data_IF_978337672333
#
_entry.id   IF_978337672333
#
_cell.length_a   1.000
_cell.length_b   1.000
_cell.length_c   1.000
_cell.angle_alpha   90.00
_cell.angle_beta   90.00
_cell.angle_gamma   90.00
#
_symmetry.space_group_name_H-M   'P 1'
#
loop_
_entity.id
_entity.type
_entity.pdbx_description
1 polymer ?
#
# COMPACT_ATOMS: atom_id res chain seq x y z
N UNK A 1 -6.35 12.92 13.27
CA UNK A 1 -7.20 12.60 12.36
C UNK A 1 -5.93 12.45 11.48
N UNK A 2 -5.73 11.48 10.46
CA UNK A 2 -4.71 11.11 9.67
C UNK A 2 -4.99 12.14 8.30
N UNK A 3 -4.10 12.90 7.50
CA UNK A 3 -3.60 13.23 6.78
C UNK A 3 -4.60 12.76 5.43
N UNK A 4 -4.74 13.77 4.99
CA UNK A 4 -5.83 13.51 3.23
C UNK A 4 -5.91 14.09 2.24
N UNK A 5 -6.24 13.58 1.13
CA UNK A 5 -6.55 14.79 0.00
C UNK A 5 -7.80 13.90 -0.50
N UNK A 6 -9.30 14.87 -1.31
CA UNK A 6 -10.30 14.78 -2.05
C UNK A 6 -10.16 15.10 -3.03
N UNK A 7 -10.53 14.33 -4.70
CA UNK A 7 -10.45 14.80 -5.72
C UNK A 7 -11.42 13.71 -6.43
N UNK A 8 -11.98 14.75 -7.34
CA UNK A 8 -13.17 14.38 -8.29
C UNK A 8 -14.66 14.27 -7.47
N UNK A 9 -15.59 13.52 -8.32
CA UNK A 9 -16.51 13.62 -7.63
C UNK A 9 -17.47 12.46 -8.17
N UNK A 10 -18.65 11.74 -7.53
CA UNK A 10 -18.97 10.47 -7.70
C UNK A 10 -19.02 9.37 -6.63
N UNK A 11 -19.23 7.99 -6.74
CA UNK A 11 -18.68 6.91 -5.39
C UNK A 11 -17.61 7.34 -5.00
N UNK A 12 -17.44 7.36 -3.60
CA UNK A 12 -16.76 7.67 -2.74
C UNK A 12 -15.07 6.05 -2.97
N UNK A 13 -13.62 6.38 -3.48
CA UNK A 13 -12.87 5.60 -3.11
C UNK A 13 -11.92 5.91 -2.46
N UNK A 14 -11.35 4.82 -1.60
CA UNK A 14 -10.75 5.47 -0.54
C UNK A 14 -9.21 4.58 -1.49
N UNK A 15 -7.60 4.93 -1.42
CA UNK A 15 -6.81 4.85 -1.22
C UNK A 15 -5.66 4.63 -0.44
N UNK A 16 -5.33 3.40 -0.11
CA UNK A 16 -4.21 2.83 1.38
C UNK A 16 -2.61 2.66 0.50
N UNK A 17 -2.33 3.24 1.25
CA UNK A 17 -0.85 3.38 0.75
C UNK A 17 0.07 2.12 1.28
N UNK A 18 1.23 1.62 0.64
CA UNK A 18 2.28 1.08 0.87
C UNK A 18 3.23 1.16 1.88
N UNK A 19 3.84 0.87 2.69
CA UNK A 19 4.83 1.09 3.89
C UNK A 19 5.13 2.83 3.73
N UNK A 20 6.27 2.42 2.59
CA UNK A 20 7.00 3.55 2.67
C UNK A 20 6.38 4.62 1.40
N UNK A 21 5.02 4.74 0.99
CA UNK A 21 4.13 5.47 -0.07
C UNK A 21 4.16 6.93 0.60
N UNK A 22 3.75 7.47 0.22
CA UNK A 22 2.63 9.01 0.76
C UNK A 22 1.11 8.84 -0.25
N UNK A 23 0.48 9.49 0.21
CA UNK A 23 -0.40 9.64 -0.29
C UNK A 23 -0.34 10.55 -1.78
N UNK A 24 0.59 11.32 -2.11
CA UNK A 24 1.32 12.05 -3.34
C UNK A 24 1.52 10.83 -4.37
N UNK A 25 2.24 9.48 -4.20
CA UNK A 25 2.77 8.35 -4.49
C UNK A 25 1.65 8.01 -5.56
N UNK A 26 0.35 7.98 -5.26
CA UNK A 26 -1.36 7.64 -5.93
C UNK A 26 -1.25 8.69 -6.77
N UNK A 27 -0.80 9.87 -7.16
CA UNK A 27 -1.08 10.77 -8.28
C UNK A 27 -1.01 9.99 -9.53
N UNK A 28 -0.27 9.15 -10.24
CA UNK A 28 -1.00 8.72 -11.19
C UNK A 28 -2.17 7.82 -12.03
N UNK A 29 -2.10 7.01 -10.73
CA UNK A 29 -3.41 6.55 -10.41
C UNK A 29 -4.76 7.01 -10.16
N UNK A 30 -4.62 8.25 -9.43
CA UNK A 30 -5.92 9.00 -8.48
C UNK A 30 -6.30 9.94 -10.01
N UNK A 31 -5.86 10.44 -10.91
CA UNK A 31 -5.78 11.30 -11.75
C UNK A 31 -6.75 10.81 -12.77
N UNK A 32 -6.67 9.42 -13.33
CA UNK A 32 -8.05 9.63 -14.06
C UNK A 32 -9.58 8.51 -12.94
N UNK A 33 -9.07 8.34 -12.09
CA UNK A 33 -10.21 7.56 -11.29
C UNK A 33 -10.69 8.80 -10.73
N UNK A 34 -10.21 9.93 -10.23
CA UNK A 34 -11.22 11.26 -10.28
C UNK A 34 -11.90 11.81 -10.71
N UNK A 35 -11.96 10.92 -11.98
CA UNK A 35 -12.68 11.83 -13.66
C UNK A 35 -14.41 11.23 -13.24
N UNK A 36 -14.40 10.00 -12.26
CA UNK A 36 -15.31 8.87 -12.06
C UNK A 36 -15.74 8.26 -10.79
N UNK A 37 -14.63 9.04 -9.75
CA UNK A 37 -14.81 8.89 -7.92
C UNK A 37 -14.72 9.95 -7.53
N UNK A 38 -15.29 10.24 -6.42
CA UNK A 38 -14.57 10.99 -5.88
C UNK A 38 -13.31 10.00 -4.91
N UNK A 39 -12.05 10.77 -5.22
CA UNK A 39 -10.74 9.83 -4.73
C UNK A 39 -10.58 10.42 -3.41
N UNK A 40 -9.83 9.53 -2.46
CA UNK A 40 -9.70 10.16 -1.24
C UNK A 40 -8.12 9.15 -0.96
N UNK A 41 -7.46 9.88 -0.83
CA UNK A 41 -5.74 9.40 -0.60
C UNK A 41 -5.26 9.82 0.70
N UNK A 42 -4.94 8.96 1.53
CA UNK A 42 -4.43 9.32 2.95
C UNK A 42 -3.20 8.92 3.06
N UNK A 43 -2.38 9.36 4.28
CA UNK A 43 -1.26 8.76 4.90
C UNK A 43 -1.71 8.40 5.87
N UNK A 44 -1.60 6.81 6.28
CA UNK A 44 -1.33 6.23 7.45
C UNK A 44 -0.53 6.97 8.54
N UNK A 45 -0.82 6.61 9.85
CA UNK A 45 -0.01 6.99 10.95
C UNK A 45 1.03 6.35 10.87
N UNK A 46 2.56 7.22 11.12
CA UNK A 46 3.40 6.93 10.92
C UNK A 46 3.89 7.74 9.56
N UNK A 47 3.44 7.62 8.44
CA UNK A 47 3.67 8.42 6.98
C UNK A 47 3.61 9.60 7.08
N UNK A 48 4.43 10.37 6.01
CA UNK A 48 4.76 11.72 5.91
C UNK A 48 4.54 12.57 6.64
N UNK A 49 2.94 12.91 5.97
CA UNK A 49 1.87 14.11 6.62
C UNK A 49 0.89 13.87 7.39
N UNK A 50 1.04 12.22 7.94
CA UNK A 50 0.60 11.83 9.35
C UNK A 50 1.47 11.54 10.16
N UNK A 51 2.15 12.58 10.56
CA UNK A 51 3.43 12.27 11.68
C UNK A 51 3.31 11.52 12.69
N UNK A 52 3.90 10.90 13.62
CA UNK A 52 3.44 10.59 14.80
C UNK A 52 3.89 8.63 15.28
N UNK A 53 3.69 8.12 15.95
CA UNK A 53 3.80 6.82 16.29
C UNK A 53 2.49 6.58 15.57
N UNK A 54 3.34 5.36 15.04
CA UNK A 54 2.78 4.31 14.38
C UNK A 54 2.25 3.33 15.19
N UNK A 55 0.52 2.63 15.22
CA UNK A 55 0.22 1.53 16.01
C UNK A 55 1.26 0.56 16.23
N UNK A 56 1.54 -0.56 16.85
CA UNK A 56 2.27 -1.04 17.44
C UNK A 56 1.26 -2.55 16.39
N UNK A 57 -0.23 -2.56 15.92
CA UNK A 57 -0.73 -3.58 15.37
C UNK A 57 -1.36 -3.27 13.85
N UNK A 58 -0.99 -4.24 13.16
CA UNK A 58 -1.91 -3.40 11.78
C UNK A 58 -2.71 -3.03 11.32
N UNK A 59 -3.80 -3.30 12.49
CA UNK A 59 -5.14 -3.37 12.63
C UNK A 59 -6.08 -2.26 13.82
N UNK A 60 -5.14 -1.59 14.18
CA UNK A 60 -5.42 0.05 14.57
C UNK A 60 -5.06 0.84 13.64
N UNK A 61 -4.60 0.55 12.76
CA UNK A 61 -5.28 1.21 10.98
C UNK A 61 -6.18 1.61 10.74
N UNK A 62 -6.74 0.82 11.02
CA UNK A 62 -8.64 0.22 10.89
C UNK A 62 -9.40 1.88 11.27
N UNK A 63 -9.13 1.97 13.13
CA UNK A 63 -10.08 2.86 13.67
C UNK A 63 -9.47 4.20 12.83
N UNK A 64 -8.04 4.71 12.35
CA UNK A 64 -7.66 5.93 11.72
C UNK A 64 -8.60 5.92 10.71
N UNK A 65 -8.51 4.92 9.96
CA UNK A 65 -9.05 4.88 8.35
C UNK A 65 -10.98 5.42 8.26
N UNK A 66 -11.87 4.61 9.91
CA UNK A 66 -13.19 4.79 9.59
C UNK A 66 -13.22 6.29 10.37
N UNK A 67 -11.96 6.55 11.57
CA UNK A 67 -12.56 7.36 12.04
C UNK A 67 -12.43 8.88 11.05
N UNK A 68 -11.61 8.81 9.80
CA UNK A 68 -11.52 9.58 8.43
C UNK A 68 -12.87 9.82 7.55
N UNK A 69 -13.36 8.41 7.25
CA UNK A 69 -14.52 8.12 6.72
C UNK A 69 -15.79 8.81 7.31
N UNK A 70 -15.62 8.79 8.70
CA UNK A 70 -17.25 9.71 9.55
C UNK A 70 -16.46 10.61 9.00
N UNK A 71 -15.64 11.57 9.57
CA UNK A 71 -15.21 12.89 9.48
C UNK A 71 -15.66 13.49 8.08
N UNK A 72 -15.26 12.55 6.75
CA UNK A 72 -15.88 12.94 5.40
C UNK A 72 -17.35 12.61 5.13
N UNK A 73 -17.89 12.17 6.34
CA UNK A 73 -19.45 11.86 5.92
C UNK A 73 -19.87 10.96 4.78
N UNK A 74 -18.36 9.72 4.63
CA UNK A 74 -18.98 8.35 3.99
C UNK A 74 -19.31 7.40 4.69
N UNK A 75 -20.62 6.92 4.48
CA UNK A 75 -20.80 5.56 5.20
C UNK A 75 -20.31 4.39 4.63
N UNK A 76 -19.79 4.15 3.22
CA UNK A 76 -19.40 2.93 2.61
C UNK A 76 -18.47 3.66 1.63
N UNK A 77 -17.43 2.61 1.53
CA UNK A 77 -16.19 3.54 0.16
C UNK A 77 -15.97 2.12 -0.43
N UNK A 78 -15.42 2.02 -1.88
CA UNK A 78 -14.43 1.43 -2.39
C UNK A 78 -13.31 1.51 -2.15
N UNK A 79 -12.64 0.11 -1.73
CA UNK A 79 -10.60 0.58 -1.22
C UNK A 79 -10.42 0.18 -2.45
N UNK A 80 -9.15 0.75 -3.05
CA UNK A 80 -7.84 0.35 -3.56
C UNK A 80 -6.62 0.49 -2.59
N UNK A 81 -6.19 -0.14 -2.11
CA UNK A 81 -5.02 -0.55 -1.33
C UNK A 81 -3.59 -1.47 -1.93
N UNK A 82 -2.33 -1.05 -1.47
CA UNK A 82 -1.61 -2.05 -2.34
C UNK A 82 -0.47 -2.18 -0.58
N UNK A 83 0.30 -3.29 -1.02
CA UNK A 83 1.17 -3.93 0.00
C UNK A 83 0.77 -3.81 1.44
N UNK A 84 1.50 -3.07 2.22
CA UNK A 84 0.80 -2.66 3.85
C UNK A 84 -0.51 -1.88 3.75
N UNK A 85 -0.55 -1.51 3.18
CA UNK A 85 -2.41 -0.71 3.00
C UNK A 85 -3.22 -1.80 2.37
N UNK A 86 -2.63 -3.01 1.33
CA UNK A 86 -3.64 -3.53 1.48
C UNK A 86 -4.31 -4.86 2.90
N UNK A 87 -3.23 -5.43 3.45
CA UNK A 87 -3.79 -5.60 4.82
C UNK A 87 -4.81 -4.65 5.68
N UNK A 88 -4.17 -3.41 5.48
CA UNK A 88 -5.59 -2.53 6.27
C UNK A 88 -6.72 -2.47 5.72
N UNK A 89 -6.33 -2.53 4.61
CA UNK A 89 -8.03 -2.21 3.35
C UNK A 89 -8.59 -3.83 3.82
N UNK A 90 -8.09 -4.86 4.09
CA UNK A 90 -8.42 -6.15 4.16
C UNK A 90 -9.20 -6.12 5.47
N UNK A 91 -7.98 -5.92 6.52
CA UNK A 91 -8.76 -5.93 7.74
C UNK A 91 -9.95 -4.67 8.16
N UNK A 92 -10.07 -3.71 7.72
CA UNK A 92 -11.32 -2.90 7.35
C UNK A 92 -12.35 -3.67 6.92
N UNK A 93 -12.27 -4.36 5.69
CA UNK A 93 -13.07 -4.62 5.10
C UNK A 93 -13.98 -5.93 6.06
N UNK A 94 -12.96 -7.16 6.62
CA UNK A 94 -13.30 -8.01 7.75
C UNK A 94 -13.97 -7.68 8.60
N UNK A 95 -13.41 -6.15 9.38
CA UNK A 95 -13.40 -5.83 10.91
C UNK A 95 -15.33 -5.25 10.28
N UNK A 96 -15.13 -4.40 8.98
CA UNK A 96 -16.33 -3.04 9.24
C UNK A 96 -16.44 -3.42 8.02
N UNK A 97 -17.42 -4.81 7.57
CA UNK A 97 -17.95 -4.75 6.14
C UNK A 97 -18.91 -4.04 5.79
N UNK A 98 -19.82 -3.16 6.21
CA UNK A 98 -20.66 -2.36 6.56
C UNK A 98 -20.20 -0.76 5.71
N UNK A 99 -18.95 -0.72 5.92
CA UNK A 99 -17.99 0.35 5.32
C UNK A 99 -17.22 0.12 4.16
N UNK A 100 -17.23 -1.17 3.70
CA UNK A 100 -16.35 -1.25 2.06
C UNK A 100 -17.77 -1.76 1.54
N UNK A 101 -17.53 -1.09 0.04
CA UNK A 101 -18.37 -1.60 -0.73
C UNK A 101 -17.95 -2.58 -2.27
N UNK A 102 -16.61 -2.42 -1.88
CA UNK A 102 -15.73 -3.51 -2.37
C UNK A 102 -13.91 -2.66 -2.42
N UNK A 103 -13.62 -4.29 -2.05
CA UNK A 103 -11.81 -4.54 -2.32
C UNK A 103 -10.96 -4.77 -3.28
N UNK A 104 -10.26 -3.84 -3.80
CA UNK A 104 -9.13 -3.98 -4.74
C UNK A 104 -7.39 -3.85 -4.15
N UNK A 105 -7.25 -5.41 -3.50
CA UNK A 105 -5.98 -5.33 -2.70
C UNK A 105 -4.64 -5.69 -3.91
N UNK A 106 -3.26 -4.82 -4.28
CA UNK A 106 -2.72 -4.98 -4.87
C UNK A 106 -1.38 -5.11 -4.39
N UNK A 107 -0.66 -5.74 -4.74
CA UNK A 107 0.89 -6.60 -4.41
C UNK A 107 0.81 -6.49 -2.95
N UNK A 108 -0.33 -7.48 -2.34
CA UNK A 108 -0.16 -7.82 -0.73
C UNK A 108 -0.34 -9.37 -0.27
N UNK A 109 -0.18 -9.64 0.55
CA UNK A 109 -0.24 -10.86 1.00
C UNK A 109 -1.08 -11.47 2.44
N UNK A 110 -1.29 -12.30 3.06
CA UNK A 110 -1.99 -12.95 4.24
C UNK A 110 -1.63 -13.33 5.56
N UNK A 111 -0.07 -12.83 5.32
CA UNK A 111 0.88 -12.71 6.43
C UNK A 111 2.53 -12.63 5.75
N UNK A 112 3.29 -12.81 6.42
CA UNK A 112 4.89 -13.12 5.73
C UNK A 112 5.06 -14.21 6.12
N UNK A 113 6.08 -14.45 5.08
CA UNK A 113 7.09 -15.67 5.18
C UNK A 113 8.43 -15.55 5.77
N UNK A 114 9.10 -16.09 5.94
CA UNK A 114 10.74 -15.90 6.84
C UNK A 114 11.43 -15.16 5.57
N UNK A 115 11.55 -15.46 4.69
CA UNK A 115 11.98 -14.56 3.34
C UNK A 115 11.52 -12.82 3.57
N UNK A 116 10.32 -13.04 3.83
CA UNK A 116 10.03 -11.58 3.90
C UNK A 116 10.13 -10.77 5.33
N UNK A 117 10.30 -11.45 5.63
CA UNK A 117 10.78 -10.28 7.08
C UNK A 117 11.59 -10.23 7.17
N UNK A 118 13.19 -11.40 6.83
CA UNK A 118 14.09 -11.19 6.47
C UNK A 118 14.42 -9.20 5.84
N UNK A 119 13.64 -9.63 4.59
CA UNK A 119 13.74 -8.35 3.90
C UNK A 119 13.26 -6.98 4.70
N UNK A 120 11.93 -7.28 5.38
CA UNK A 120 11.82 -6.05 6.34
C UNK A 120 12.47 -5.81 7.20
N UNK A 121 13.72 -6.68 7.85
CA UNK A 121 14.88 -6.10 8.96
C UNK A 121 15.52 -5.59 8.03
N UNK A 122 16.27 -5.87 7.19
CA UNK A 122 16.81 -5.30 6.13
C UNK A 122 16.71 -3.75 5.73
N UNK A 123 15.22 -3.82 5.26
CA UNK A 123 15.01 -2.46 5.22
C UNK A 123 14.98 -1.33 6.60
N UNK A 124 14.30 -2.39 7.51
CA UNK A 124 14.52 -1.85 9.15
C UNK A 124 16.04 -1.12 9.39
N UNK A 125 17.01 -1.83 9.08
CA UNK A 125 18.14 -1.27 9.78
C UNK A 125 18.72 -0.55 8.45
N UNK A 126 18.56 -0.68 7.01
CA UNK A 126 18.77 0.76 6.33
C UNK A 126 17.97 2.08 6.37
N UNK A 127 16.99 1.59 7.12
CA UNK A 127 15.86 2.50 7.41
C UNK A 127 16.69 3.66 8.67
N UNK A 128 16.94 2.94 9.98
CA UNK A 128 18.12 3.21 11.42
C UNK A 128 19.06 3.59 10.70
N UNK A 129 20.06 3.38 9.61
CA UNK A 129 21.09 3.97 9.07
C UNK A 129 20.68 4.78 8.40
N UNK A 130 19.98 5.05 8.02
CA UNK A 130 19.59 6.85 6.94
C UNK A 130 19.00 7.69 8.39
N UNK A 131 18.41 7.28 9.01
CA UNK A 131 18.64 8.49 10.41
C UNK A 131 19.36 8.96 10.91
N UNK A 132 20.28 7.70 11.47
CA UNK A 132 21.22 8.18 12.38
C UNK A 132 22.91 8.13 11.85
N UNK A 133 23.06 7.81 10.34
CA UNK A 133 24.26 7.84 9.94
C UNK A 133 24.05 8.99 8.83
N UNK A 134 25.62 9.23 8.32
CA UNK A 134 25.28 10.44 7.37
C UNK A 134 25.29 10.20 5.97
N UNK A 135 24.41 8.63 6.02
CA UNK A 135 24.23 8.49 4.46
C UNK A 135 22.16 8.71 4.40
N UNK A 136 21.97 9.59 4.36
CA UNK A 136 20.32 8.98 4.27
C UNK A 136 19.99 8.42 3.37
N UNK A 137 20.18 8.76 2.25
CA UNK A 137 20.08 7.99 1.08
C UNK A 137 20.02 6.44 1.07
N UNK A 138 20.81 5.57 2.25
CA UNK A 138 20.80 4.32 2.34
C UNK A 138 19.68 3.31 1.97
N UNK A 139 18.91 3.80 2.57
CA UNK A 139 17.76 3.17 2.11
C UNK A 139 16.95 3.14 0.97
N UNK A 140 17.22 4.15 -0.24
CA UNK A 140 16.79 4.16 -1.45
C UNK A 140 17.68 2.90 -2.14
N UNK A 141 18.65 3.01 -1.89
CA UNK A 141 19.79 1.71 -2.30
C UNK A 141 19.34 0.06 -2.17
N UNK A 142 18.56 0.13 -0.74
CA UNK A 142 18.68 -1.30 -0.31
C UNK A 142 17.07 -1.56 -0.80
N UNK A 143 15.70 -0.40 -1.06
CA UNK A 143 14.86 -1.13 -1.31
C UNK A 143 14.34 -1.11 -2.96
N UNK A 144 15.20 0.22 -3.64
CA UNK A 144 15.14 -0.21 -5.61
C UNK A 144 14.81 -1.36 -6.15
N UNK A 145 15.98 -2.22 -5.79
CA UNK A 145 16.76 -4.04 -6.39
C UNK A 145 15.01 -4.39 -5.95
N UNK A 146 14.32 -4.82 -4.82
CA UNK A 146 14.02 -5.37 -4.30
C UNK A 146 12.27 -5.17 -4.76
N UNK A 147 11.82 -3.38 -4.90
CA UNK A 147 10.09 -3.37 -5.02
C UNK A 147 10.11 -2.66 -6.39
N UNK A 148 11.48 -2.45 -7.29
CA UNK A 148 11.22 -1.84 -8.61
C UNK A 148 11.31 -3.83 -9.65
N UNK A 149 11.37 -3.73 -10.92
CA UNK A 149 11.18 -4.94 -12.11
C UNK A 149 12.60 -4.09 -12.66
N UNK A 150 13.59 -5.45 -12.77
CA UNK A 150 14.78 -5.09 -13.55
C UNK A 150 14.39 -4.08 -14.83
N UNK A 151 13.42 -4.23 -15.68
CA UNK A 151 13.12 -3.30 -16.64
C UNK A 151 12.62 -2.02 -16.07
N UNK A 152 12.20 -1.88 -15.52
CA UNK A 152 11.74 -0.43 -14.73
C UNK A 152 13.16 0.57 -14.13
N UNK A 153 13.66 -0.47 -13.63
CA UNK A 153 15.59 0.10 -12.95
C UNK A 153 16.08 0.68 -14.02
N UNK A 154 16.41 -0.26 -15.34
CA UNK A 154 17.23 0.04 -16.70
C UNK A 154 16.79 1.44 -17.22
N UNK A 155 14.91 1.46 -17.25
CA UNK A 155 14.77 2.45 -18.09
C UNK A 155 14.86 3.87 -17.11
N UNK A 156 15.50 3.56 -15.75
CA UNK A 156 14.97 4.92 -15.12
C UNK A 156 16.62 5.09 -14.25
N UNK A 157 17.11 4.06 -14.70
CA UNK A 157 18.58 4.46 -14.41
C UNK A 157 19.49 5.78 -13.95
N UNK A 158 19.00 6.77 -14.91
CA UNK A 158 19.66 7.98 -14.70
C UNK A 158 18.49 8.79 -13.56
N UNK A 159 17.54 8.04 -13.25
CA UNK A 159 16.71 9.07 -11.99
C UNK A 159 17.22 8.08 -10.81
N UNK A 160 18.02 7.78 -11.15
CA UNK A 160 17.89 6.53 -9.45
C UNK A 160 18.95 7.71 -8.42
N UNK A 161 19.80 8.92 -8.58
CA UNK A 161 20.40 9.98 -7.86
C UNK A 161 19.51 10.93 -7.15
N UNK A 162 17.89 10.68 -8.03
CA UNK A 162 17.08 11.66 -8.15
C UNK A 162 16.13 11.19 -6.41
N UNK A 163 16.10 10.20 -6.97
CA UNK A 163 15.01 9.16 -6.08
C UNK A 163 15.59 9.29 -4.78
N UNK A 164 16.87 8.42 -4.63
CA UNK A 164 18.02 8.25 -3.66
C UNK A 164 17.87 10.19 -2.86
N UNK A 165 18.25 10.59 -3.21
CA UNK A 165 18.06 12.21 -2.90
C UNK A 165 16.65 12.89 -2.32
N UNK A 166 15.85 12.28 -3.03
CA UNK A 166 14.60 12.63 -2.72
C UNK A 166 14.15 12.05 -1.36
N UNK A 167 14.39 10.29 -1.19
CA UNK A 167 14.33 9.63 0.06
C UNK A 167 15.48 10.72 0.58
N UNK A 168 16.98 10.70 0.71
CA UNK A 168 17.59 11.70 1.83
C UNK A 168 17.15 12.82 2.48
N UNK A 169 16.28 13.61 1.83
CA UNK A 169 15.87 14.97 1.89
C UNK A 169 14.62 14.77 3.40
N UNK A 170 13.98 13.53 3.43
CA UNK A 170 12.63 13.48 4.11
C UNK A 170 12.73 13.56 5.50
N UNK A 171 12.07 14.17 6.25
CA UNK A 171 12.24 14.85 7.99
C UNK A 171 12.48 13.08 8.66
N UNK A 172 13.43 13.53 9.94
CA UNK A 172 13.48 12.46 10.36
C UNK A 172 12.10 11.90 11.32
N UNK A 173 11.35 12.59 11.27
CA UNK A 173 9.68 11.53 11.39
C UNK A 173 9.34 10.87 10.68
N UNK A 174 9.73 10.98 9.45
CA UNK A 174 9.32 10.03 8.22
C UNK A 174 9.84 8.62 8.84
N UNK A 175 11.03 9.00 8.44
CA UNK A 175 12.03 7.32 9.25
C UNK A 175 11.71 7.09 10.50
N UNK A 176 11.53 7.92 11.77
CA UNK A 176 11.08 7.57 13.16
C UNK A 176 9.70 6.28 12.48
N UNK A 177 8.91 6.97 11.80
CA UNK A 177 7.63 6.53 11.32
C UNK A 177 7.67 5.62 10.92
N UNK A 178 8.64 4.96 9.65
CA UNK A 178 8.62 3.99 8.69
C UNK A 178 9.53 2.61 10.02
N UNK A 179 10.30 3.02 10.89
CA UNK A 179 10.93 2.03 11.44
C UNK A 179 9.83 1.70 12.44
N UNK A 180 8.64 2.31 12.80
CA UNK A 180 7.39 1.66 13.73
C UNK A 180 6.52 1.04 12.95
N UNK A 181 6.11 1.73 11.47
CA UNK A 181 5.17 0.70 10.38
C UNK A 181 5.87 -0.53 10.42
N UNK A 182 7.65 -0.58 10.19
CA UNK A 182 7.95 -2.15 9.63
C UNK A 182 8.03 -2.95 10.71
N UNK A 183 8.14 -2.89 12.33
CA UNK A 183 7.87 -3.43 13.29
C UNK A 183 6.54 -3.51 13.29
N UNK A 184 5.37 -2.85 13.35
CA UNK A 184 4.22 -3.56 13.16
C UNK A 184 3.75 -4.51 12.67
N UNK A 185 4.63 -4.66 10.68
CA UNK A 185 4.56 -5.37 9.88
C UNK A 185 4.90 -7.08 10.44
N UNK A 186 5.82 -6.82 10.71
CA UNK A 186 6.93 -8.16 11.46
C UNK A 186 5.64 -8.97 11.75
N UNK A 187 4.59 -9.38 12.29
CA UNK A 187 3.72 -10.32 13.01
C UNK A 187 2.53 -10.22 12.65
N UNK A 188 1.90 -9.48 11.35
CA UNK A 188 0.54 -9.55 11.23
C UNK A 188 0.47 -10.99 10.45
N UNK A 189 -0.54 -11.35 10.72
CA UNK A 189 -1.57 -12.14 9.81
C UNK A 189 -3.28 -12.00 9.89
N UNK A 190 -3.37 -12.09 8.44
CA UNK A 190 -5.13 -11.62 8.11
C UNK A 190 -5.59 -13.29 8.09
N UNK A 191 -4.91 -14.25 7.84
CA UNK A 191 -6.07 -15.94 7.89
C UNK A 191 -6.85 -16.15 8.21
N UNK A 192 -7.01 -15.43 10.15
CA UNK A 192 -8.35 -15.55 10.65
C UNK A 192 -9.31 -14.74 10.45
N UNK A 193 -9.29 -13.72 9.19
CA UNK A 193 -10.06 -12.59 8.95
C UNK A 193 -10.51 -12.63 7.93
N UNK A 194 -9.82 -13.40 6.77
CA UNK A 194 -10.24 -13.08 5.24
C UNK A 194 -11.40 -14.47 5.05
N UNK A 195 -11.90 -14.97 5.83
CA UNK A 195 -13.06 -15.66 5.59
C UNK A 195 -14.31 -14.52 5.81
N UNK A 196 -13.86 -13.69 6.54
CA UNK A 196 -14.97 -12.87 6.89
C UNK A 196 -15.69 -11.98 5.76
N UNK A 197 -14.71 -11.57 4.99
CA UNK A 197 -14.67 -10.62 3.52
C UNK A 197 -15.88 -10.95 2.93
N UNK A 198 -16.67 -10.65 2.56
CA UNK A 198 -18.25 -10.88 1.78
C UNK A 198 -18.15 -9.64 0.47
N UNK A 199 -17.63 -8.87 0.77
CA UNK A 199 -17.93 -7.88 -0.76
C UNK A 199 -16.83 -7.91 -2.11
N UNK A 200 -17.57 -8.05 -3.19
CA UNK A 200 -16.85 -8.22 -4.19
C UNK A 200 -14.88 -7.62 -4.11
N UNK A 201 -14.14 -8.29 -4.29
CA UNK A 201 -12.71 -8.42 -3.93
C UNK A 201 -11.88 -8.87 -5.38
N UNK A 202 -11.02 -8.31 -5.54
CA UNK A 202 -9.89 -8.31 -6.53
C UNK A 202 -8.72 -8.02 -6.02
N UNK A 203 -8.12 -9.23 -6.39
CA UNK A 203 -6.31 -9.33 -5.64
C UNK A 203 -5.67 -9.52 -7.00
N UNK A 204 -4.59 -8.08 -6.98
CA UNK A 204 -3.63 -7.92 -8.10
C UNK A 204 -2.47 -8.52 -7.51
N UNK A 205 -1.86 -9.27 -8.58
CA UNK A 205 -0.82 -9.68 -8.54
C UNK A 205 0.81 -8.56 -9.35
N UNK A 206 1.89 -8.51 -9.01
CA UNK A 206 2.78 -7.88 -10.21
C UNK A 206 3.86 -9.14 -10.27
N UNK A 207 3.69 -9.50 -11.66
CA UNK A 207 4.15 -10.84 -12.11
C UNK A 207 6.18 -11.00 -11.48
N UNK A 208 6.70 -10.04 -11.15
CA UNK A 208 8.18 -9.43 -10.76
C UNK A 208 7.94 -9.01 -9.42
N UNK A 209 7.53 -8.88 -8.81
CA UNK A 209 7.51 -9.20 -7.42
C UNK A 209 8.77 -9.50 -6.64
N UNK A 210 9.46 -8.77 -6.10
CA UNK A 210 10.83 -9.02 -5.43
C UNK A 210 10.18 -8.92 -3.96
N UNK A 211 9.46 -8.95 -3.24
CA UNK A 211 9.00 -8.57 -1.89
C UNK A 211 8.14 -9.73 -1.52
N UNK A 212 6.94 -9.36 -2.50
CA UNK A 212 5.75 -10.68 -1.97
C UNK A 212 5.78 -11.67 -3.03
N UNK A 213 5.71 -12.58 -2.98
CA UNK A 213 6.17 -13.98 -4.03
C UNK A 213 4.12 -14.10 -4.57
N UNK A 214 4.52 -14.19 -5.73
CA UNK A 214 3.30 -14.37 -6.46
C UNK A 214 2.42 -15.70 -5.67
N UNK A 215 2.70 -16.37 -5.41
CA UNK A 215 1.83 -17.46 -4.74
C UNK A 215 0.86 -16.97 -3.36
N UNK A 216 1.84 -15.93 -2.83
CA UNK A 216 1.24 -15.34 -1.60
C UNK A 216 -0.03 -14.35 -1.77
N UNK A 217 0.02 -13.55 -3.16
CA UNK A 217 -1.00 -12.95 -3.35
C UNK A 217 -2.30 -13.78 -3.85
N UNK A 218 -2.13 -14.61 -4.35
CA UNK A 218 -2.77 -16.09 -4.69
C UNK A 218 -3.33 -16.86 -3.56
N UNK A 219 -2.49 -17.07 -2.40
CA UNK A 219 -3.30 -17.63 -1.60
C UNK A 219 -3.72 -16.35 -0.43
N UNK A 220 -3.87 -15.22 -0.66
CA UNK A 220 -4.67 -13.99 -0.49
C UNK A 220 -5.99 -14.02 -0.70
N UNK A 221 -5.88 -14.47 -2.17
CA UNK A 221 -7.32 -14.28 -2.47
C UNK A 221 -8.00 -15.58 -2.66
N UNK A 222 -7.18 -16.83 -2.76
CA UNK A 222 -7.91 -18.34 -2.22
C UNK A 222 -8.89 -17.85 -1.03
N UNK A 223 -8.22 -17.24 -0.21
CA UNK A 223 -8.42 -17.31 1.42
C UNK A 223 -9.90 -16.66 1.36
N UNK A 224 -10.27 -15.71 0.60
CA UNK A 224 -11.39 -14.65 0.49
C UNK A 224 -12.25 -15.43 -0.66
N UNK A 225 -13.50 -15.53 0.36
CA UNK A 225 -14.47 -16.20 -0.30
C UNK A 225 -15.10 -15.62 -1.66
N UNK A 226 -14.76 -16.14 -2.78
CA UNK A 226 -15.48 -15.55 -4.57
C UNK A 226 -14.34 -13.96 -4.85
N UNK A 227 -12.76 -14.19 -4.12
CA UNK A 227 -12.39 -13.07 -4.56
C UNK A 227 -12.05 -13.46 -6.37
N UNK A 228 -11.66 -12.52 -7.21
CA UNK A 228 -11.02 -12.48 -8.52
C UNK A 228 -9.53 -12.60 -8.49
N UNK A 229 -8.42 -13.03 -8.99
CA UNK A 229 -7.24 -13.13 -8.90
C UNK A 229 -6.86 -12.63 -10.31
N UNK A 230 -6.04 -11.46 -10.31
CA UNK A 230 -5.26 -11.18 -11.66
C UNK A 230 -3.60 -10.83 -11.22
N UNK A 231 -2.85 -10.82 -12.41
CA UNK A 231 -1.31 -10.61 -12.54
C UNK A 231 -1.11 -9.33 -13.95
N UNK A 232 -0.47 -8.68 -12.92
CA UNK A 232 0.20 -7.56 -13.87
C UNK A 232 1.60 -8.14 -14.52
N UNK A 233 1.73 -7.98 -15.82
CA UNK A 233 2.70 -8.34 -16.11
C UNK A 233 3.95 -7.29 -16.30
N UNK A 234 5.56 -8.07 -16.25
CA UNK A 234 6.38 -7.72 -16.09
C UNK A 234 6.64 -6.22 -14.94
N UNK A 235 5.43 -6.52 -13.82
CA UNK A 235 6.03 -5.41 -13.15
C UNK A 235 6.35 -5.79 -11.63
N UNK A 236 7.15 -5.30 -11.22
CA UNK A 236 7.28 -5.27 -9.78
C UNK A 236 6.54 -4.74 -8.87
N UNK A 237 6.44 -5.07 -7.20
CA UNK A 237 6.40 -4.70 -6.41
C UNK A 237 5.62 -3.13 -6.19
N UNK A 238 6.48 -2.11 -7.23
CA UNK A 238 6.23 -1.09 -7.10
C UNK A 238 5.02 -0.37 -8.11
N UNK A 239 3.99 -1.66 -8.48
CA UNK A 239 3.54 -1.89 -9.62
C UNK A 239 2.81 -0.69 -10.04
N UNK A 240 1.71 0.22 -9.06
CA UNK A 240 1.44 1.05 -8.44
C UNK A 240 2.01 2.78 -9.58
N UNK A 241 3.89 2.46 -9.27
CA UNK A 241 4.56 3.41 -9.73
C UNK A 241 4.49 2.89 -11.15
N UNK A 242 5.00 1.69 -11.34
CA UNK A 242 5.58 0.74 -12.51
C UNK A 242 4.80 1.33 -13.50
N UNK A 243 3.65 0.83 -13.77
CA UNK A 243 2.38 0.76 -14.84
C UNK A 243 0.63 1.02 -13.67
N UNK A 244 1.08 2.83 -13.52
CA UNK A 244 -0.20 3.34 -13.40
C UNK A 244 -1.23 3.79 -13.90
N UNK A 245 -1.13 3.30 -15.01
CA UNK A 245 -2.05 3.28 -16.31
C UNK A 245 -2.76 1.81 -16.18
N UNK A 246 -2.40 0.78 -16.24
CA UNK A 246 -3.03 -0.59 -16.21
C UNK A 246 -3.56 -0.96 -14.65
N UNK A 247 -2.87 -0.22 -13.67
CA UNK A 247 -3.44 -0.05 -12.37
C UNK A 247 -5.09 0.65 -12.29
N UNK A 248 -4.80 1.59 -12.92
CA UNK A 248 -6.06 2.31 -13.13
C UNK A 248 -7.14 1.59 -13.69
N UNK A 249 -6.79 1.40 -14.97
CA UNK A 249 -7.60 0.65 -16.17
C UNK A 249 -8.61 -0.60 -15.06
N UNK A 250 -7.51 -1.25 -14.25
CA UNK A 250 -8.39 -2.17 -13.56
C UNK A 250 -8.92 -2.10 -12.47
N UNK A 251 -8.72 -1.01 -11.57
CA UNK A 251 -9.64 -0.39 -10.64
C UNK A 251 -10.99 0.19 -11.47
N UNK A 252 -11.15 0.89 -12.31
CA UNK A 252 -12.30 1.31 -13.64
C UNK A 252 -13.13 0.53 -13.48
N UNK A 253 -12.33 -0.83 -14.32
CA UNK A 253 -13.08 -1.67 -14.64
C UNK A 253 -13.35 -2.81 -13.70
N UNK A 254 -13.03 -2.95 -12.43
CA UNK A 254 -13.72 -3.18 -11.20
C UNK A 254 -14.64 -3.31 -10.86
N UNK A 255 -14.63 -1.80 -10.23
CA UNK A 255 -15.01 -0.43 -9.74
C UNK A 255 -16.34 -0.22 -10.29
N UNK A 256 -16.69 -0.07 -11.24
CA UNK A 256 -18.03 -0.27 -12.22
C UNK A 256 -18.77 -1.00 -12.33
N UNK A 257 -19.13 -2.19 -11.85
CA UNK A 257 -19.78 -3.11 -11.47
C UNK A 257 -20.26 -3.08 -10.24
#
# INVERSE_FOLDING_TARGET
>A
MIFHTVDGSGAPLLLLNGIAMTAASWQPVARPLAEHFTVVRCDLRGQLMSPGEPPADVGDHVADVVALLDHLGFVSVHVLATSFGGAVGALLTARAPARVRSLMSVASADGFTESMAEEVARWREATVRSLEGPDRGALSDVLEPVVYSPAYVEAHRDERAVRRRQIAALPDAWFGGLVGLLDSAESFSLRAELPAIRCPTLVVAAELDGFIPLDRCRALAEAIPGAEFNVIAGAGHAVVVEQPATVAALALEFFAR
#
